data_IF_210017744410
#
_entry.id   IF_210017744410
#
_cell.length_a   1.000
_cell.length_b   1.000
_cell.length_c   1.000
_cell.angle_alpha   90.00
_cell.angle_beta   90.00
_cell.angle_gamma   90.00
#
_symmetry.space_group_name_H-M   'P 1'
#
loop_
_entity.id
_entity.type
_entity.pdbx_description
1 polymer ?
#
# COMPACT_ATOMS: atom_id res chain seq x y z
N UNK A 1 -8.10 -12.98 -0.04
CA UNK A 1 -6.97 -12.68 1.44
C UNK A 1 -7.50 -13.70 2.06
N UNK A 2 -8.57 -14.07 2.78
CA UNK A 2 -9.40 -14.83 4.40
C UNK A 2 -8.67 -16.32 4.31
N UNK A 3 -9.19 -16.67 2.86
CA UNK A 3 -8.71 -18.24 2.78
C UNK A 3 -7.44 -18.46 2.55
N UNK A 4 -6.27 -17.84 2.09
CA UNK A 4 -4.83 -17.63 2.19
C UNK A 4 -4.48 -17.06 3.62
N UNK A 5 -5.23 -17.03 4.70
CA UNK A 5 -5.17 -16.50 6.19
C UNK A 5 -4.11 -15.20 6.23
N UNK A 6 -4.49 -14.62 4.85
CA UNK A 6 -3.82 -12.81 5.04
C UNK A 6 -4.56 -11.77 5.93
N UNK A 7 -4.23 -11.48 6.57
CA UNK A 7 -4.51 -10.91 7.49
C UNK A 7 -3.78 -8.90 7.89
N UNK A 8 -5.00 -7.66 7.60
CA UNK A 8 -6.43 -8.03 7.88
C UNK A 8 -6.63 -7.98 6.40
N UNK A 9 -7.80 -8.37 6.06
CA UNK A 9 -7.98 -9.44 4.81
C UNK A 9 -8.72 -8.03 4.12
N UNK A 10 -8.69 -6.76 3.75
CA UNK A 10 -9.16 -6.28 3.12
C UNK A 10 -8.62 -5.73 1.52
N UNK A 11 -9.48 -5.41 0.42
CA UNK A 11 -8.92 -5.55 -0.68
C UNK A 11 -8.06 -3.93 -0.98
N UNK A 12 -6.86 -3.72 -1.30
CA UNK A 12 -6.60 -1.84 -1.44
C UNK A 12 -6.85 -1.79 -2.93
N UNK A 13 -6.74 -2.71 -4.26
CA UNK A 13 -7.17 -1.98 -4.98
C UNK A 13 -8.59 -1.80 -5.65
N UNK A 14 -9.51 -2.29 -4.27
CA UNK A 14 -11.09 -1.68 -4.71
C UNK A 14 -11.43 -1.41 -3.39
N UNK A 15 -10.80 -0.94 -2.55
CA UNK A 15 -11.08 0.39 -1.44
C UNK A 15 -10.80 1.76 -2.08
N UNK A 16 -11.38 2.67 -2.11
CA UNK A 16 -10.96 3.88 -2.33
C UNK A 16 -12.52 4.36 -1.24
N UNK A 17 -11.28 5.95 -1.17
CA UNK A 17 -12.77 7.38 -0.54
C UNK A 17 -13.23 8.16 -1.60
N UNK A 18 -14.39 8.55 -1.81
CA UNK A 18 -14.48 10.07 -2.61
C UNK A 18 -14.08 11.37 -1.97
N UNK A 19 -13.61 11.95 -2.20
CA UNK A 19 -12.87 13.39 -1.81
C UNK A 19 -11.63 13.23 -1.38
N UNK A 20 -10.81 12.56 -0.90
CA UNK A 20 -9.99 12.01 -0.15
C UNK A 20 -9.05 13.05 0.20
N UNK A 21 -9.14 14.12 -1.01
CA UNK A 21 -8.02 15.26 -1.33
C UNK A 21 -8.76 16.01 -0.01
N UNK A 22 -9.93 15.88 0.41
CA UNK A 22 -10.22 16.65 1.93
C UNK A 22 -10.07 16.15 3.37
N UNK A 23 -9.38 14.66 3.30
CA UNK A 23 -9.07 14.42 4.45
C UNK A 23 -7.36 14.07 4.51
N UNK A 24 -6.68 14.12 3.44
CA UNK A 24 -5.05 13.78 3.73
C UNK A 24 -4.97 14.75 3.15
N UNK A 25 -3.61 15.42 3.93
CA UNK A 25 -2.58 16.55 3.30
C UNK A 25 -2.03 16.06 1.72
N UNK A 26 -1.41 17.52 1.23
CA UNK A 26 -1.10 17.03 -0.22
C UNK A 26 0.32 16.04 -0.09
N UNK A 27 1.12 16.22 0.55
CA UNK A 27 2.25 15.49 0.79
C UNK A 27 1.99 13.58 1.55
N UNK A 28 0.68 13.62 2.35
CA UNK A 28 -0.01 12.29 2.54
C UNK A 28 -0.62 11.73 1.08
N UNK A 29 -1.54 12.56 0.63
CA UNK A 29 -2.45 11.69 -0.56
C UNK A 29 -1.33 11.40 -1.61
N UNK A 30 -0.45 12.66 -1.81
CA UNK A 30 0.79 11.66 -2.83
C UNK A 30 1.99 10.15 -2.63
N UNK A 31 2.05 10.57 -1.40
CA UNK A 31 2.73 8.85 -0.81
C UNK A 31 1.27 7.57 -0.65
N UNK A 32 0.05 8.13 -0.78
CA UNK A 32 -0.47 7.29 -0.96
C UNK A 32 -0.87 6.85 -2.32
N UNK A 33 -0.79 7.67 -3.20
CA UNK A 33 -0.89 7.49 -4.38
C UNK A 33 0.51 6.75 -4.88
N UNK A 34 1.85 7.45 -4.99
CA UNK A 34 2.50 6.44 -5.42
C UNK A 34 2.41 4.51 -4.17
N UNK A 35 2.26 4.96 -2.95
CA UNK A 35 1.71 3.48 -2.61
C UNK A 35 0.79 2.34 -3.41
N UNK A 36 -0.01 2.93 -3.71
CA UNK A 36 -1.06 2.20 -4.27
C UNK A 36 -0.62 2.17 -5.88
N UNK A 37 0.43 2.90 -6.85
CA UNK A 37 0.84 2.62 -8.11
C UNK A 37 1.83 1.46 -7.88
N UNK A 38 2.58 1.39 -6.77
CA UNK A 38 3.51 0.25 -6.05
C UNK A 38 3.19 -1.02 -6.14
N UNK A 39 2.06 -0.70 -5.23
CA UNK A 39 0.80 -2.07 -5.69
C UNK A 39 0.38 -2.57 -6.57
N UNK A 40 0.31 -1.75 -7.72
CA UNK A 40 0.02 -2.11 -8.78
C UNK A 40 1.00 -2.68 -9.64
N UNK A 41 2.24 -2.10 -9.52
CA UNK A 41 3.31 -2.75 -10.49
C UNK A 41 4.10 -4.11 -9.79
N UNK A 42 3.60 -4.44 -8.82
CA UNK A 42 3.78 -5.42 -7.81
C UNK A 42 2.80 -6.88 -8.16
N UNK A 43 1.53 -6.44 -8.54
CA UNK A 43 0.54 -7.12 -9.13
C UNK A 43 0.49 -7.36 -10.82
N UNK A 44 1.25 -6.70 -11.50
CA UNK A 44 1.54 -6.73 -12.64
C UNK A 44 2.95 -7.76 -12.93
N UNK A 45 3.81 -8.13 -11.87
CA UNK A 45 5.03 -8.48 -11.57
C UNK A 45 4.30 -10.61 -11.63
N UNK A 46 5.10 -11.24 -12.80
CA UNK A 46 4.58 -12.52 -12.94
C UNK A 46 5.07 -13.47 -11.60
N UNK A 47 3.78 -14.41 -11.30
CA UNK A 47 3.89 -14.79 -9.58
C UNK A 47 3.42 -14.00 -8.38
N UNK A 48 3.18 -12.56 -8.65
CA UNK A 48 2.62 -12.10 -7.76
C UNK A 48 0.84 -11.77 -7.96
N UNK A 49 0.29 -12.85 -7.22
CA UNK A 49 -1.34 -12.26 -7.00
C UNK A 49 -1.64 -10.69 -5.77
N UNK A 50 -2.91 -10.49 -5.61
CA UNK A 50 -3.12 -9.92 -4.77
C UNK A 50 -2.79 -10.09 -3.21
N UNK A 51 -2.75 -11.30 -3.19
CA UNK A 51 -2.55 -11.57 -1.89
C UNK A 51 -0.51 -12.07 -1.51
N UNK A 52 -0.20 -11.59 -2.42
CA UNK A 52 1.07 -11.71 -1.83
C UNK A 52 1.64 -9.87 -1.95
N UNK A 53 0.91 -9.21 -2.92
CA UNK A 53 1.54 -7.74 -3.24
C UNK A 53 0.68 -7.02 -2.22
N UNK A 54 0.17 -8.06 -0.92
CA UNK A 54 -0.53 -7.27 -0.33
C UNK A 54 0.16 -7.77 0.92
N UNK A 55 0.83 -8.94 1.00
CA UNK A 55 1.64 -9.35 2.09
C UNK A 55 2.88 -8.93 2.12
N UNK A 56 3.09 -7.94 0.88
CA UNK A 56 4.67 -7.74 0.71
C UNK A 56 4.60 -6.23 1.10
N UNK A 57 3.60 -5.51 1.11
CA UNK A 57 2.84 -3.91 1.73
C UNK A 57 3.05 -4.46 3.32
N UNK A 58 2.31 -5.21 3.77
CA UNK A 58 2.00 -5.59 5.15
C UNK A 58 3.64 -6.02 6.11
N UNK A 59 4.28 -6.43 5.26
CA UNK A 59 5.96 -6.33 5.68
C UNK A 59 6.57 -5.38 6.05
N UNK A 60 6.57 -5.01 4.77
CA UNK A 60 7.30 -3.40 5.08
C UNK A 60 6.61 -2.50 5.97
N UNK A 61 4.97 -2.58 6.06
CA UNK A 61 4.53 -1.69 7.14
C UNK A 61 4.21 -2.33 8.48
N UNK A 62 4.80 -3.17 8.86
CA UNK A 62 5.43 -4.17 10.02
C UNK A 62 6.44 -3.59 10.49
N UNK A 63 7.59 -3.19 9.61
CA UNK A 63 8.78 -2.55 9.61
C UNK A 63 9.00 -1.06 10.29
N UNK A 64 7.78 -0.80 10.49
CA UNK A 64 7.50 0.66 10.54
C UNK A 64 6.82 1.46 12.02
N UNK A 65 7.00 1.89 13.13
CA UNK A 65 6.65 2.19 14.10
C UNK A 65 5.22 2.61 13.87
N UNK A 66 5.08 4.14 12.68
CA UNK A 66 4.19 4.70 12.05
C UNK A 66 3.99 4.62 10.89
N UNK A 67 2.17 5.24 10.42
CA UNK A 67 2.00 4.91 8.91
C UNK A 67 2.94 6.27 8.05
N UNK A 68 3.49 7.46 9.38
CA UNK A 68 4.01 8.59 8.46
C UNK A 68 5.52 7.88 7.72
N UNK A 69 6.12 7.15 8.71
CA UNK A 69 7.85 6.83 8.86
C UNK A 69 7.09 5.24 7.72
N UNK A 70 6.40 4.68 7.42
CA UNK A 70 5.73 3.80 6.33
C UNK A 70 6.04 4.80 5.12
N UNK A 71 5.32 5.54 4.83
CA UNK A 71 5.08 6.39 3.84
C UNK A 71 6.27 6.97 3.66
N UNK A 72 7.05 7.60 4.33
CA UNK A 72 9.04 8.15 4.01
C UNK A 72 9.57 6.87 3.17
N UNK A 73 9.18 5.54 3.40
CA UNK A 73 10.32 5.00 2.88
C UNK A 73 9.79 4.43 1.75
N UNK A 74 8.17 4.71 1.31
CA UNK A 74 8.23 4.23 -0.18
C UNK A 74 8.97 5.16 -1.44
N UNK A 75 9.32 6.68 -0.66
CA UNK A 75 9.44 7.82 -1.11
C UNK A 75 10.84 7.72 -1.06
N UNK A 76 12.00 7.16 -0.91
CA UNK A 76 13.11 6.71 -0.71
C UNK A 76 13.65 5.94 -1.56
N UNK A 77 13.10 4.87 -1.74
CA UNK A 77 13.71 4.24 -2.63
C UNK A 77 13.45 4.27 -4.53
N UNK A 78 13.14 5.63 -4.39
CA UNK A 78 13.15 6.20 -5.55
C UNK A 78 14.31 6.96 -5.88
N UNK A 79 15.22 7.32 -4.57
CA UNK A 79 16.36 8.30 -4.34
C UNK A 79 17.75 7.49 -4.88
#
# INVERSE_FOLDING_TARGET
LQERRVFPAFDIERSSTRREDLLLSGDELQRVYMMRRMLGHLMDTPGYDISSATSAVMERLRGTRTNYEFLETLTKDMM
#
